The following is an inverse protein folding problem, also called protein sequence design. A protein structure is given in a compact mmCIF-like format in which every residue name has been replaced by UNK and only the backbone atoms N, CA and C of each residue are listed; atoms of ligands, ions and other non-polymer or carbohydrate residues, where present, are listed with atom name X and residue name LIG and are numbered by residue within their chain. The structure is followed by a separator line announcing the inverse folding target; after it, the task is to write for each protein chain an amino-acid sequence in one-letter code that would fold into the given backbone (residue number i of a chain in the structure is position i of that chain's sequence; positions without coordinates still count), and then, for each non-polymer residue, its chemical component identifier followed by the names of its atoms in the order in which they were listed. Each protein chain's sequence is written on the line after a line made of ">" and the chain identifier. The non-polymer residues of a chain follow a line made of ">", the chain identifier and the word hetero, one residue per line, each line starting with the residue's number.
data_IF_497094280219
#
_entry.id   IF_497094280219
#
_cell.length_a   1.000
_cell.length_b   1.000
_cell.length_c   1.000
_cell.angle_alpha   90.00
_cell.angle_beta   90.00
_cell.angle_gamma   90.00
#
_symmetry.space_group_name_H-M   'P 1'
#
loop_
_entity.id
_entity.type
_entity.pdbx_description
1 polymer ?
#
# COMPACT_ATOMS: atom_id res chain seq x y z
N UNK A 1 25.50 -33.71 33.50
CA UNK A 1 25.28 -33.80 32.37
C UNK A 1 24.47 -32.88 31.67
N UNK A 2 24.23 -32.91 30.23
CA UNK A 2 24.64 -31.50 29.10
C UNK A 2 23.38 -30.50 29.39
N UNK A 3 23.34 -29.44 28.85
CA UNK A 3 22.98 -28.54 28.02
C UNK A 3 21.37 -28.49 27.68
N UNK A 4 20.58 -27.91 27.57
CA UNK A 4 19.96 -26.89 26.03
C UNK A 4 18.90 -25.77 26.99
N UNK A 5 19.22 -24.24 26.91
CA UNK A 5 19.24 -23.17 26.38
C UNK A 5 17.83 -23.32 25.84
N UNK A 6 16.89 -22.86 26.16
CA UNK A 6 15.68 -22.08 25.41
C UNK A 6 15.62 -20.13 25.62
N UNK A 7 16.18 -20.21 24.29
CA UNK A 7 16.03 -18.90 24.10
C UNK A 7 14.52 -17.85 23.61
N UNK A 8 13.68 -17.34 24.53
CA UNK A 8 13.04 -16.36 24.36
C UNK A 8 13.36 -15.56 23.13
N UNK A 9 12.94 -15.70 22.52
CA UNK A 9 13.30 -14.78 20.57
C UNK A 9 12.68 -13.12 21.59
N UNK A 10 13.31 -12.54 22.03
CA UNK A 10 13.14 -10.92 22.19
C UNK A 10 11.97 -10.26 20.10
N UNK A 11 10.67 -10.44 20.57
CA UNK A 11 10.44 -9.60 19.24
C UNK A 11 11.19 -7.96 18.86
N UNK A 12 11.56 -7.94 17.95
CA UNK A 12 11.94 -6.28 18.00
C UNK A 12 10.40 -5.45 17.54
N UNK A 13 10.51 -4.85 18.21
CA UNK A 13 9.50 -3.87 18.06
C UNK A 13 9.90 -2.35 17.19
N UNK A 14 9.75 -2.73 15.58
CA UNK A 14 10.38 -1.50 15.33
C UNK A 14 9.74 0.03 16.19
N UNK A 15 10.85 0.94 15.97
CA UNK A 15 10.64 2.23 16.60
C UNK A 15 9.16 2.80 16.74
N UNK A 16 8.98 3.66 17.51
CA UNK A 16 8.00 4.92 17.78
C UNK A 16 9.00 5.88 16.34
N UNK A 17 7.97 6.61 16.26
CA UNK A 17 8.17 7.23 14.85
C UNK A 17 6.56 8.50 14.78
N UNK A 18 7.70 9.91 15.99
CA UNK A 18 7.55 10.93 15.43
C UNK A 18 6.34 11.66 14.86
N UNK A 19 5.12 12.43 15.61
CA UNK A 19 4.34 13.47 15.26
C UNK A 19 4.88 14.42 14.61
N UNK A 20 5.40 14.24 13.51
CA UNK A 20 6.03 15.77 12.62
C UNK A 20 5.01 16.14 11.71
N UNK A 21 4.43 17.17 12.21
CA UNK A 21 3.40 18.06 10.91
C UNK A 21 3.87 17.41 9.32
N UNK A 22 3.55 16.87 8.57
CA UNK A 22 4.18 16.87 7.49
C UNK A 22 4.33 18.34 6.91
N UNK A 23 5.29 18.80 6.69
CA UNK A 23 4.92 19.80 4.97
C UNK A 23 5.04 19.08 4.08
N UNK A 24 3.29 18.45 3.46
CA UNK A 24 3.26 17.54 3.02
C UNK A 24 3.38 18.36 0.83
N UNK A 25 4.50 17.28 1.16
CA UNK A 25 5.08 17.00 -0.54
C UNK A 25 3.67 16.57 -1.49
N UNK A 26 3.44 17.36 -2.50
CA UNK A 26 1.85 16.70 -3.38
C UNK A 26 2.29 14.97 -3.68
N UNK A 27 3.12 14.42 -3.56
CA UNK A 27 3.06 12.86 -3.34
C UNK A 27 2.28 12.36 -2.11
N UNK A 28 2.55 12.94 -0.89
CA UNK A 28 1.98 12.42 0.02
C UNK A 28 0.20 12.59 -0.45
N UNK A 29 -0.15 13.55 -0.45
CA UNK A 29 -1.54 14.19 -0.94
C UNK A 29 -2.41 13.00 -2.06
N UNK A 30 -1.09 12.52 -2.90
CA UNK A 30 -1.60 11.83 -3.65
C UNK A 30 -1.42 10.38 -3.11
N UNK A 31 -0.91 9.91 -2.09
CA UNK A 31 -0.99 9.08 -1.52
C UNK A 31 -2.39 8.84 -0.47
N UNK A 32 -2.87 10.18 0.20
CA UNK A 32 -3.84 9.50 0.96
C UNK A 32 -5.23 9.73 -0.22
N UNK A 33 -5.24 10.61 -1.27
CA UNK A 33 -6.37 10.24 -2.75
C UNK A 33 -6.18 8.67 -2.82
N UNK A 34 -5.02 7.74 -3.39
CA UNK A 34 -4.49 6.58 -3.50
C UNK A 34 -5.63 5.59 -2.10
N UNK A 35 -5.17 6.22 -1.06
CA UNK A 35 -5.92 5.46 -0.10
C UNK A 35 -7.76 5.06 -0.34
N UNK A 36 -8.08 6.09 -0.17
CA UNK A 36 -9.17 6.50 -1.02
C UNK A 36 -9.94 6.11 -2.02
N UNK A 37 -9.09 6.10 -3.28
CA UNK A 37 -9.64 5.43 -4.28
C UNK A 37 -9.91 4.21 -4.59
N UNK A 38 -8.79 3.50 -3.92
CA UNK A 38 -8.45 2.44 -3.49
C UNK A 38 -10.03 1.65 -2.56
N UNK A 39 -10.47 1.64 -1.49
CA UNK A 39 -11.27 2.09 -0.86
C UNK A 39 -13.03 1.99 -1.78
N UNK A 40 -12.67 3.15 -2.51
CA UNK A 40 -14.18 3.43 -3.78
C UNK A 40 -14.17 2.28 -4.17
N UNK A 41 -13.03 2.08 -4.83
CA UNK A 41 -12.95 0.59 -6.14
C UNK A 41 -12.78 -0.11 -5.94
N UNK A 42 -12.12 -0.55 -4.66
CA UNK A 42 -11.39 -2.01 -4.43
C UNK A 42 -12.85 -2.68 -3.74
N UNK A 43 -12.51 -3.81 -3.32
CA UNK A 43 -13.31 -4.70 -2.02
C UNK A 43 -12.30 -4.62 -1.02
N UNK A 44 -13.46 -4.22 0.67
CA UNK A 44 -12.85 -4.56 1.66
C UNK A 44 -12.08 -6.12 1.90
N UNK A 45 -11.19 -5.88 2.41
CA UNK A 45 -10.73 -7.25 2.81
C UNK A 45 -11.47 -7.86 4.04
N UNK A 46 -11.68 -9.23 3.21
CA UNK A 46 -12.30 -10.15 4.41
C UNK A 46 -11.50 -10.72 5.62
N UNK A 47 -11.91 -11.18 6.50
CA UNK A 47 -11.79 -11.35 7.64
C UNK A 47 -10.02 -12.48 7.44
N UNK A 48 -9.01 -12.69 7.82
CA UNK A 48 -8.22 -13.16 7.47
C UNK A 48 -7.38 -13.27 6.03
N UNK A 49 -7.64 -12.03 4.94
CA UNK A 49 -7.05 -11.83 4.29
C UNK A 49 -5.68 -10.17 4.34
N UNK A 50 -4.88 -10.28 3.88
CA UNK A 50 -3.73 -9.71 4.01
C UNK A 50 -4.09 -8.22 3.89
N UNK A 51 -4.44 -6.89 4.35
CA UNK A 51 -4.73 -5.43 3.99
C UNK A 51 -5.93 -5.46 4.32
N UNK A 52 -6.94 -4.12 4.13
CA UNK A 52 -8.06 -3.65 4.33
C UNK A 52 -8.86 -3.50 3.45
N UNK A 53 -8.35 -3.28 2.38
CA UNK A 53 -9.01 -2.92 0.78
C UNK A 53 -7.97 -3.65 -0.36
N UNK A 54 -8.93 -4.36 -1.55
CA UNK A 54 -7.98 -4.72 -2.38
C UNK A 54 -8.32 -4.48 -3.67
N UNK A 55 -7.73 -3.95 -4.65
CA UNK A 55 -8.34 -3.54 -5.66
C UNK A 55 -7.54 -3.46 -7.07
N UNK A 56 -8.04 -4.45 -8.60
CA UNK A 56 -7.15 -4.30 -9.45
C UNK A 56 -6.73 -3.27 -9.91
N UNK A 57 -5.21 -3.43 -10.22
CA UNK A 57 -4.22 -2.17 -10.97
C UNK A 57 -5.46 -1.96 -11.79
N UNK A 58 -5.43 -2.79 -12.97
CA UNK A 58 -6.50 -2.42 -13.85
C UNK A 58 -7.62 -1.91 -14.31
N UNK A 59 -8.41 -1.88 -12.75
CA UNK A 59 -9.60 -1.09 -12.33
C UNK A 59 -8.83 0.15 -12.12
N UNK A 60 -8.29 0.35 -11.53
CA UNK A 60 -7.96 1.58 -10.68
C UNK A 60 -7.11 2.52 -11.97
N UNK A 61 -6.28 2.07 -12.93
CA UNK A 61 -6.10 2.93 -14.31
C UNK A 61 -7.39 2.93 -15.32
N UNK A 62 -8.25 2.19 -15.19
CA UNK A 62 -9.45 2.18 -16.44
C UNK A 62 -10.62 3.21 -15.88
N UNK A 63 -10.02 3.25 -14.72
CA UNK A 63 -11.07 4.90 -13.77
C UNK A 63 -10.61 5.79 -13.78
N UNK A 64 -11.44 6.79 -15.20
CA UNK A 64 -11.36 8.27 -16.06
C UNK A 64 -11.73 9.23 -14.27
N UNK A 65 -11.59 9.17 -13.31
CA UNK A 65 -11.43 10.22 -12.34
C UNK A 65 -9.84 9.86 -11.90
N UNK A 66 -9.71 8.29 -11.65
CA UNK A 66 -8.26 8.01 -11.05
C UNK A 66 -7.00 8.70 -12.19
N UNK A 67 -7.40 8.52 -13.45
CA UNK A 67 -6.38 8.51 -14.64
C UNK A 67 -6.43 10.35 -14.43
N UNK A 68 -7.53 10.86 -14.16
CA UNK A 68 -7.66 12.38 -14.12
C UNK A 68 -6.94 13.43 -13.12
N UNK A 69 -6.74 12.34 -11.97
CA UNK A 69 -6.56 12.95 -10.75
C UNK A 69 -4.88 12.94 -10.07
N UNK A 70 -4.62 11.73 -10.85
CA UNK A 70 -2.98 11.37 -10.59
C UNK A 70 -2.36 11.81 -11.75
N UNK A 71 -1.06 13.05 -11.78
CA UNK A 71 -0.20 13.51 -12.95
C UNK A 71 0.65 11.83 -13.29
N UNK A 72 0.58 11.26 -12.08
CA UNK A 72 1.71 10.20 -12.14
C UNK A 72 1.43 8.91 -10.88
N UNK A 73 0.04 8.17 -11.53
CA UNK A 73 -0.58 7.33 -10.86
C UNK A 73 0.89 6.02 -10.67
N UNK A 74 1.82 5.48 -11.30
CA UNK A 74 2.83 5.04 -10.98
C UNK A 74 3.46 5.43 -10.41
N UNK A 75 4.14 6.57 -10.40
CA UNK A 75 4.56 7.25 -8.97
C UNK A 75 3.97 7.67 -7.30
N UNK A 76 2.96 7.59 -7.65
CA UNK A 76 2.02 7.37 -6.34
C UNK A 76 2.40 6.22 -5.90
N UNK A 77 1.70 5.10 -6.50
CA UNK A 77 1.79 3.53 -6.08
C UNK A 77 3.41 3.45 -5.74
N UNK A 78 4.47 3.79 -6.12
CA UNK A 78 5.99 3.35 -6.21
C UNK A 78 5.91 4.17 -4.72
N UNK A 79 5.91 5.49 -4.54
CA UNK A 79 5.91 6.30 -3.08
C UNK A 79 4.96 5.76 -2.36
N UNK A 80 4.14 5.07 -2.32
CA UNK A 80 2.80 4.40 -1.25
C UNK A 80 3.66 3.11 -0.67
N UNK A 81 4.24 2.44 -1.83
CA UNK A 81 4.69 0.74 -1.44
C UNK A 81 6.09 1.15 -0.93
N UNK A 82 6.56 1.98 -1.05
CA UNK A 82 8.36 2.29 -0.61
C UNK A 82 7.86 2.80 0.93
N UNK A 83 6.57 3.73 1.19
CA UNK A 83 6.12 3.91 2.65
C UNK A 83 5.18 2.53 3.32
N UNK A 84 5.44 1.58 3.08
CA UNK A 84 4.71 0.58 3.62
C UNK A 84 3.01 0.37 3.28
N UNK A 85 2.75 1.62 2.70
CA UNK A 85 0.72 1.78 2.51
C UNK A 85 0.14 0.66 1.95
N UNK A 86 0.75 0.49 0.95
CA UNK A 86 -0.09 -0.28 0.12
C UNK A 86 1.11 -1.28 -0.10
N UNK A 87 1.18 -2.48 -0.95
CA UNK A 87 1.78 -4.04 -1.35
C UNK A 87 1.01 -4.25 -2.93
N UNK A 88 1.74 -4.70 -3.66
CA UNK A 88 1.35 -5.73 -4.90
C UNK A 88 2.74 -5.90 -5.40
N UNK A 89 2.48 -7.24 -6.19
CA UNK A 89 3.63 -7.56 -6.95
C UNK A 89 4.40 -7.02 -7.93
N UNK A 90 5.68 -6.90 -7.87
CA UNK A 90 6.20 -6.43 -8.72
C UNK A 90 7.01 -4.75 -8.92
N UNK A 91 7.71 -4.57 -9.66
CA UNK A 91 8.51 -3.65 -9.31
C UNK A 91 7.61 -2.22 -10.41
N UNK A 92 7.18 -2.64 -11.37
CA UNK A 92 6.51 -2.04 -12.19
C UNK A 92 5.51 -2.29 -13.07
N UNK A 93 4.36 -1.60 -13.02
CA UNK A 93 2.70 -1.95 -13.31
C UNK A 93 2.70 -1.25 -14.80
N UNK A 94 2.48 -2.13 -15.97
CA UNK A 94 2.07 -1.36 -17.06
C UNK A 94 0.62 -2.30 -17.53
N UNK A 95 -0.27 -0.81 -18.09
CA UNK A 95 -1.53 -0.91 -18.58
C UNK A 95 -1.59 -1.75 -19.59
N UNK A 96 -2.49 -2.84 -19.50
CA UNK A 96 -2.89 -4.34 -20.19
C UNK A 96 -2.01 -5.62 -19.67
N UNK A 97 -0.81 -5.31 -19.53
CA UNK A 97 0.06 -6.06 -19.01
C UNK A 97 -0.30 -6.69 -17.55
N UNK A 98 -0.59 -5.54 -16.41
CA UNK A 98 -0.58 -5.73 -14.96
C UNK A 98 -2.18 -5.31 -14.47
N UNK A 99 -2.77 -6.08 -15.57
CA UNK A 99 -4.28 -5.11 -15.13
C UNK A 99 -4.84 -6.34 -14.33
N UNK A 100 -4.36 -7.18 -14.17
CA UNK A 100 -5.04 -8.21 -13.05
C UNK A 100 -4.22 -8.18 -11.90
N UNK A 101 -3.47 -7.73 -11.34
CA UNK A 101 -2.11 -7.47 -10.01
C UNK A 101 -3.08 -6.55 -9.28
N UNK A 102 -3.25 -7.42 -7.92
CA UNK A 102 -3.99 -6.78 -6.86
C UNK A 102 -3.42 -5.86 -6.27
N UNK A 103 -3.86 -4.73 -6.04
CA UNK A 103 -3.09 -3.65 -4.83
C UNK A 103 -3.66 -3.78 -3.58
N UNK A 104 -2.80 -4.00 -2.95
CA UNK A 104 -3.31 -4.12 -1.61
C UNK A 104 -3.31 -3.25 -0.46
N UNK A 105 -4.53 -2.54 0.04
CA UNK A 105 -4.14 -1.50 0.54
C UNK A 105 -3.74 -2.28 2.49
N UNK A 106 -2.08 -1.56 2.73
CA UNK A 106 -2.24 -2.53 4.11
C UNK A 106 -2.02 -1.39 5.28
N UNK A 107 -1.94 -0.06 5.13
CA UNK A 107 -2.19 1.32 6.32
C UNK A 107 -3.49 2.19 5.87
N UNK A 108 -3.94 2.80 6.35
CA UNK A 108 -5.64 3.72 6.04
C UNK A 108 -4.94 5.08 6.56
N UNK A 109 -3.88 5.12 8.24
CA UNK A 109 -3.60 5.87 8.78
C UNK A 109 -2.24 7.14 8.15
#
# INVERSE_FOLDING_TARGET
>A
MLTKHSSCVVKPQPPERQDATPNMNNTDKEIELLKKEIKRLGEKSADGQPGIAIVKFGKLVRDDKASNIFEALNGTLRSAKRKGVIHFEGQMLLQGAHDDVDIVLLQDE
#
